data_IF_185183121490
#
_entry.id   IF_185183121490
#
_cell.length_a   1.000
_cell.length_b   1.000
_cell.length_c   1.000
_cell.angle_alpha   90.00
_cell.angle_beta   90.00
_cell.angle_gamma   90.00
#
_symmetry.space_group_name_H-M   'P 1'
#
loop_
_entity.id
_entity.type
_entity.pdbx_description
1 polymer ?
#
# COMPACT_ATOMS: atom_id res chain seq x y z
N UNK A 1 38.76 44.47 -8.97
CA UNK A 1 38.90 43.49 -9.03
C UNK A 1 37.50 43.09 -10.07
N UNK A 2 38.52 41.58 -10.66
CA UNK A 2 36.65 42.00 -11.78
C UNK A 2 36.40 40.29 -11.86
N UNK A 3 35.51 39.87 -10.97
CA UNK A 3 34.52 38.76 -11.24
C UNK A 3 35.46 37.59 -12.18
N UNK A 4 35.91 35.88 -11.89
CA UNK A 4 35.91 35.11 -13.17
C UNK A 4 35.43 34.80 -13.76
N UNK A 5 35.14 34.81 -15.16
CA UNK A 5 34.00 34.11 -15.93
C UNK A 5 33.72 33.27 -15.46
N UNK A 6 32.14 32.83 -15.70
CA UNK A 6 31.47 31.62 -15.57
C UNK A 6 31.67 30.62 -16.24
N UNK A 7 31.69 29.53 -15.84
CA UNK A 7 31.65 28.70 -17.59
C UNK A 7 30.46 28.34 -18.22
N UNK A 8 30.81 27.91 -19.68
CA UNK A 8 29.44 28.34 -20.86
C UNK A 8 28.98 27.09 -20.53
N UNK A 9 27.51 27.42 -20.30
CA UNK A 9 26.48 26.09 -19.86
C UNK A 9 27.00 25.34 -21.60
N UNK A 10 26.39 23.75 -21.99
CA UNK A 10 26.75 23.08 -22.77
C UNK A 10 25.35 23.23 -23.82
N UNK A 11 25.51 23.72 -25.17
CA UNK A 11 24.05 23.75 -26.35
C UNK A 11 23.23 22.13 -25.87
N UNK A 12 21.69 22.68 -26.56
CA UNK A 12 20.74 21.60 -26.37
C UNK A 12 21.31 20.16 -27.29
N UNK A 13 22.49 20.19 -28.04
CA UNK A 13 22.57 19.20 -28.87
C UNK A 13 24.11 18.27 -28.74
N UNK A 14 24.49 18.91 -27.42
CA UNK A 14 26.04 18.35 -27.28
C UNK A 14 26.13 17.01 -26.41
N UNK A 15 24.72 16.76 -25.72
CA UNK A 15 24.26 15.45 -25.24
C UNK A 15 24.63 14.30 -25.76
N UNK A 16 24.11 13.82 -27.26
CA UNK A 16 24.28 12.99 -27.59
C UNK A 16 25.61 12.14 -28.16
N UNK A 17 26.90 12.20 -27.95
CA UNK A 17 28.39 11.95 -27.84
C UNK A 17 28.17 10.67 -27.12
N UNK A 18 27.52 9.99 -27.59
CA UNK A 18 27.37 8.20 -26.33
C UNK A 18 28.39 7.35 -27.13
N UNK A 19 28.59 7.45 -28.60
CA UNK A 19 29.63 6.89 -29.50
C UNK A 19 30.90 7.06 -28.84
N UNK A 20 31.02 8.29 -27.82
CA UNK A 20 32.53 8.40 -27.54
C UNK A 20 33.34 7.17 -26.27
N UNK A 21 31.95 6.98 -25.10
CA UNK A 21 32.48 6.61 -23.97
C UNK A 21 33.23 5.37 -24.21
N UNK A 22 34.42 5.81 -24.05
CA UNK A 22 35.40 4.25 -24.00
C UNK A 22 34.88 3.32 -22.85
N UNK A 23 34.74 2.51 -23.76
CA UNK A 23 34.15 1.08 -22.91
C UNK A 23 35.65 0.70 -21.95
N UNK A 24 35.17 0.38 -20.67
CA UNK A 24 36.40 0.07 -19.72
C UNK A 24 36.22 -1.68 -19.62
N UNK A 25 37.55 -1.81 -19.89
CA UNK A 25 38.20 -3.14 -20.48
C UNK A 25 37.78 -4.02 -19.47
N UNK A 26 37.74 -5.35 -19.18
CA UNK A 26 37.52 -6.13 -18.36
C UNK A 26 38.30 -5.99 -17.01
N UNK A 27 39.08 -5.95 -17.33
CA UNK A 27 40.31 -6.27 -16.78
C UNK A 27 40.64 -4.93 -15.87
N UNK A 28 39.81 -3.88 -16.11
CA UNK A 28 39.95 -2.49 -15.20
C UNK A 28 38.81 -3.05 -13.70
N UNK A 29 37.88 -3.60 -14.49
CA UNK A 29 36.71 -4.10 -13.34
C UNK A 29 37.51 -4.93 -12.57
N UNK A 30 38.60 -5.63 -12.46
CA UNK A 30 38.97 -6.49 -11.90
C UNK A 30 39.62 -6.09 -10.64
N UNK A 31 39.92 -4.69 -10.73
CA UNK A 31 41.08 -3.38 -9.90
C UNK A 31 40.11 -2.70 -9.18
N UNK A 32 38.71 -3.25 -9.66
CA UNK A 32 37.92 -2.17 -8.70
C UNK A 32 37.54 -3.29 -7.16
N UNK A 33 38.67 -3.08 -6.38
CA UNK A 33 38.25 -3.81 -4.58
C UNK A 33 37.06 -3.19 -4.35
N UNK A 34 35.86 -3.37 -4.34
CA UNK A 34 35.09 -2.96 -3.32
C UNK A 34 34.78 -3.11 -2.15
N UNK A 35 35.50 -3.86 -1.96
CA UNK A 35 35.37 -4.09 -0.10
C UNK A 35 37.24 -4.04 0.26
N UNK A 36 38.15 -3.13 0.95
CA UNK A 36 38.83 -2.70 1.38
C UNK A 36 38.89 -3.51 3.02
N UNK A 37 37.51 -3.64 3.78
CA UNK A 37 37.80 -4.31 4.74
C UNK A 37 37.85 -5.69 5.16
N UNK A 38 37.64 -5.93 4.34
CA UNK A 38 37.73 -8.08 4.38
C UNK A 38 39.32 -8.32 4.00
N UNK A 39 40.45 -7.96 4.43
CA UNK A 39 41.55 -8.59 4.38
C UNK A 39 41.91 -8.88 6.12
N UNK A 40 41.15 -10.00 6.41
CA UNK A 40 41.44 -10.40 7.62
C UNK A 40 40.82 -11.43 7.76
N UNK A 41 40.83 -12.28 6.61
CA UNK A 41 40.00 -13.86 7.16
C UNK A 41 40.52 -14.61 6.10
N UNK A 42 41.59 -15.29 5.98
CA UNK A 42 42.18 -16.64 5.00
C UNK A 42 41.32 -17.12 4.80
N UNK A 43 40.81 -16.83 3.35
CA UNK A 43 40.03 -17.99 2.50
C UNK A 43 40.84 -18.65 1.52
N UNK A 44 41.21 -19.48 1.71
CA UNK A 44 42.23 -19.99 1.16
C UNK A 44 40.92 -20.79 0.00
N UNK A 45 41.06 -20.24 -1.13
CA UNK A 45 40.66 -20.93 -2.44
C UNK A 45 41.00 -21.46 -3.50
N UNK A 46 41.31 -23.07 -3.02
CA UNK A 46 41.77 -23.87 -4.12
C UNK A 46 41.07 -24.86 -4.89
N UNK A 47 40.73 -24.23 -5.97
CA UNK A 47 40.05 -25.50 -6.94
C UNK A 47 41.24 -26.44 -7.36
N UNK A 48 40.63 -27.73 -7.48
CA UNK A 48 41.02 -28.91 -8.45
C UNK A 48 40.45 -30.01 -8.54
N UNK A 49 40.35 -30.78 -9.12
CA UNK A 49 39.67 -31.98 -9.36
C UNK A 49 40.43 -33.57 -8.67
N UNK A 50 39.68 -34.49 -9.13
CA UNK A 50 39.83 -35.47 -8.90
C UNK A 50 40.52 -36.69 -7.60
N UNK A 51 39.81 -37.58 -7.52
CA UNK A 51 39.63 -39.32 -6.87
C UNK A 51 40.37 -39.76 -5.62
N UNK A 52 39.78 -40.73 -5.80
CA UNK A 52 40.33 -41.61 -4.51
C UNK A 52 40.54 -41.51 -2.50
N UNK A 53 40.20 -42.13 -2.29
CA UNK A 53 40.56 -42.78 -0.52
C UNK A 53 41.45 -42.18 0.31
N UNK A 54 40.89 -42.30 1.79
CA UNK A 54 41.20 -42.58 2.51
C UNK A 54 40.71 -41.95 3.79
N UNK A 55 40.63 -43.16 4.63
CA UNK A 55 39.56 -42.97 6.24
C UNK A 55 40.86 -42.31 6.92
N UNK A 56 40.35 -41.46 7.99
CA UNK A 56 40.85 -41.43 9.46
C UNK A 56 40.05 -40.60 10.28
N UNK A 57 38.97 -40.27 11.41
CA UNK A 57 39.01 -40.00 12.73
C UNK A 57 39.40 -38.67 13.18
N UNK A 58 38.41 -37.96 13.51
CA UNK A 58 38.69 -37.27 14.54
C UNK A 58 37.30 -36.59 15.40
N UNK A 59 37.19 -36.88 16.10
CA UNK A 59 36.02 -37.06 17.16
C UNK A 59 35.82 -35.64 17.42
N UNK A 60 34.91 -34.66 17.35
CA UNK A 60 34.16 -33.49 17.64
C UNK A 60 32.39 -33.51 17.52
N UNK A 61 31.79 -33.56 19.13
CA UNK A 61 30.26 -33.52 18.92
C UNK A 61 29.07 -32.55 18.17
N UNK A 62 28.80 -32.97 17.15
CA UNK A 62 28.09 -32.56 16.56
C UNK A 62 26.23 -32.55 17.41
N UNK A 63 25.88 -31.31 17.73
CA UNK A 63 24.14 -31.48 18.32
C UNK A 63 23.72 -31.91 16.72
N UNK A 64 22.57 -33.29 17.38
CA UNK A 64 21.87 -33.79 16.69
C UNK A 64 20.58 -32.55 16.25
N UNK A 65 20.20 -32.23 14.83
CA UNK A 65 19.38 -32.01 13.91
C UNK A 65 18.67 -33.03 14.00
N UNK A 66 17.44 -32.98 14.20
CA UNK A 66 15.88 -33.66 14.46
C UNK A 66 15.78 -33.68 12.70
N UNK A 67 15.18 -34.20 11.91
CA UNK A 67 14.90 -34.18 10.41
C UNK A 67 13.65 -33.50 10.27
N UNK A 68 13.31 -32.36 9.96
CA UNK A 68 12.17 -32.03 9.28
C UNK A 68 12.00 -32.72 8.32
N UNK A 69 10.48 -33.47 8.56
CA UNK A 69 9.67 -34.05 7.07
C UNK A 69 9.67 -33.08 5.88
N UNK A 70 10.40 -33.39 5.01
CA UNK A 70 10.15 -33.05 3.47
C UNK A 70 9.01 -33.43 2.66
N UNK A 71 8.15 -34.64 3.30
CA UNK A 71 7.19 -35.07 2.44
C UNK A 71 6.00 -34.38 2.79
N UNK A 72 5.28 -33.43 3.23
CA UNK A 72 3.77 -32.44 4.01
C UNK A 72 3.66 -31.59 2.36
N UNK A 73 3.80 -31.40 1.18
CA UNK A 73 3.57 -30.85 0.17
C UNK A 73 1.76 -32.08 -0.86
N UNK A 74 0.93 -31.08 0.03
CA UNK A 74 -0.34 -32.11 -0.46
C UNK A 74 -0.09 -31.64 -1.88
N UNK A 75 -0.42 -32.27 -2.81
CA UNK A 75 -0.49 -32.56 -4.11
C UNK A 75 -2.09 -31.93 -4.54
N UNK A 76 -2.69 -30.93 -4.36
CA UNK A 76 -4.26 -30.97 -4.85
C UNK A 76 -4.30 -29.79 -5.59
N UNK A 77 -4.19 -29.68 -6.68
CA UNK A 77 -4.98 -28.68 -7.07
C UNK A 77 -6.27 -28.54 -7.26
N UNK A 78 -6.83 -27.78 -6.28
CA UNK A 78 -8.50 -27.23 -6.22
C UNK A 78 -8.06 -25.92 -6.12
N UNK A 79 -8.22 -24.96 -7.00
CA UNK A 79 -9.13 -23.49 -6.90
C UNK A 79 -9.29 -23.07 -8.33
N UNK A 80 -10.92 -23.58 -8.44
CA UNK A 80 -11.58 -22.54 -9.66
C UNK A 80 -12.00 -21.48 -8.96
N UNK A 81 -11.67 -20.43 -9.20
CA UNK A 81 -12.47 -18.99 -9.14
C UNK A 81 -13.38 -19.10 -9.37
N UNK A 82 -14.20 -19.02 -7.66
CA UNK A 82 -16.11 -18.82 -8.24
C UNK A 82 -16.11 -17.55 -8.47
N UNK A 83 -15.93 -16.68 -9.52
CA UNK A 83 -16.13 -15.50 -9.92
C UNK A 83 -17.51 -15.12 -9.55
N UNK A 84 -18.18 -14.97 -8.38
CA UNK A 84 -19.44 -13.87 -8.24
C UNK A 84 -19.14 -12.71 -9.10
N UNK A 85 -19.80 -12.72 -10.51
CA UNK A 85 -20.03 -11.47 -11.02
C UNK A 85 -21.23 -11.29 -10.96
N UNK A 86 -21.35 -10.17 -9.80
CA UNK A 86 -21.80 -9.14 -9.36
C UNK A 86 -21.90 -8.02 -9.68
N UNK A 87 -22.34 -6.65 -10.74
CA UNK A 87 -22.26 -5.97 -11.06
C UNK A 87 -21.68 -4.61 -9.75
N UNK A 88 -21.05 -4.03 -9.61
CA UNK A 88 -20.87 -2.79 -8.80
C UNK A 88 -21.89 -1.71 -8.55
N UNK A 89 -23.26 -2.25 -9.30
CA UNK A 89 -24.25 -1.23 -9.61
C UNK A 89 -25.74 -1.87 -8.87
N UNK A 90 -25.69 -3.08 -8.97
CA UNK A 90 -27.16 -3.64 -8.78
C UNK A 90 -27.23 -4.28 -7.29
N UNK A 91 -27.99 -3.31 -6.42
CA UNK A 91 -28.65 -3.53 -5.03
C UNK A 91 -30.11 -3.51 -5.51
N UNK A 92 -30.05 -5.20 -5.62
CA UNK A 92 -31.66 -5.86 -5.21
C UNK A 92 -31.44 -7.52 -5.23
N UNK A 93 -30.18 -7.90 -4.89
CA UNK A 93 -30.77 -9.70 -4.38
C UNK A 93 -30.41 -9.90 -2.85
N UNK A 94 -30.93 -10.23 -2.03
CA UNK A 94 -31.73 -11.15 -0.67
C UNK A 94 -30.09 -10.31 0.32
N UNK A 95 -30.53 -9.69 0.85
CA UNK A 95 -29.80 -9.22 2.78
C UNK A 95 -30.88 -10.02 3.67
N UNK A 96 -30.95 -11.29 3.24
CA UNK A 96 -31.92 -11.82 4.46
C UNK A 96 -31.46 -13.11 4.85
N UNK A 97 -30.30 -13.43 4.51
CA UNK A 97 -29.94 -14.66 4.90
C UNK A 97 -28.40 -14.51 5.39
N UNK A 98 -28.08 -13.01 5.88
CA UNK A 98 -26.62 -12.62 6.85
C UNK A 98 -27.46 -12.67 8.34
N UNK A 99 -27.97 -13.76 8.72
CA UNK A 99 -28.29 -14.18 10.37
C UNK A 99 -27.57 -15.57 10.74
N UNK A 100 -26.60 -15.26 11.67
CA UNK A 100 -26.42 -15.61 12.81
C UNK A 100 -26.51 -17.49 12.86
N UNK A 101 -25.69 -18.25 12.88
CA UNK A 101 -25.07 -19.52 12.86
C UNK A 101 -24.27 -19.86 12.40
N UNK A 102 -23.09 -20.64 13.16
CA UNK A 102 -21.69 -21.57 12.70
C UNK A 102 -21.08 -21.04 11.65
N UNK A 103 -19.90 -20.49 11.83
CA UNK A 103 -18.74 -20.82 11.24
C UNK A 103 -17.53 -19.84 11.25
N UNK A 104 -17.30 -19.97 13.49
CA UNK A 104 -15.88 -18.60 13.75
C UNK A 104 -14.78 -20.11 14.17
N UNK A 105 -14.62 -21.27 13.53
CA UNK A 105 -13.39 -21.93 13.07
C UNK A 105 -13.22 -21.67 12.21
N UNK A 106 -12.02 -20.91 11.72
CA UNK A 106 -11.05 -20.74 10.89
C UNK A 106 -11.07 -19.71 10.13
N UNK A 107 -11.26 -17.86 10.42
CA UNK A 107 -10.71 -17.18 10.09
C UNK A 107 -9.28 -16.64 9.94
N UNK A 108 -8.29 -17.77 10.35
CA UNK A 108 -7.08 -17.48 9.93
C UNK A 108 -6.86 -17.19 8.86
N UNK A 109 -7.18 -16.38 8.17
CA UNK A 109 -6.19 -15.73 6.70
C UNK A 109 -5.32 -15.94 6.68
N UNK A 110 -4.50 -17.06 5.96
CA UNK A 110 -3.58 -17.77 6.04
C UNK A 110 -2.59 -16.68 5.33
N UNK A 111 -1.16 -16.63 5.91
CA UNK A 111 -0.82 -15.55 5.72
C UNK A 111 -0.30 -15.63 4.23
N UNK A 112 -0.22 -15.15 3.41
CA UNK A 112 0.21 -15.03 1.69
C UNK A 112 1.79 -15.26 1.69
N UNK A 113 2.22 -16.36 0.86
CA UNK A 113 3.59 -16.48 0.51
C UNK A 113 4.42 -15.35 -0.10
N UNK A 114 5.58 -15.35 0.50
CA UNK A 114 6.15 -14.84 -0.49
C UNK A 114 6.35 -14.38 -1.80
N UNK A 115 5.86 -15.59 -2.85
CA UNK A 115 5.47 -15.16 -4.40
C UNK A 115 3.60 -13.93 -4.43
N UNK A 116 2.97 -14.51 -3.47
CA UNK A 116 1.67 -13.54 -3.12
C UNK A 116 2.08 -12.45 -3.25
N UNK A 117 2.84 -12.47 -1.56
CA UNK A 117 3.08 -10.63 -1.36
C UNK A 117 3.97 -9.86 -2.18
N UNK A 118 4.87 -10.57 -2.96
CA UNK A 118 5.47 -9.48 -4.38
C UNK A 118 4.27 -9.56 -5.09
N UNK A 119 3.75 -10.17 -5.62
CA UNK A 119 2.35 -10.23 -6.64
C UNK A 119 1.73 -9.00 -6.11
N UNK A 120 1.22 -8.52 -4.90
CA UNK A 120 0.10 -7.80 -4.39
C UNK A 120 0.81 -6.85 -4.47
N UNK A 121 2.22 -6.16 -3.92
CA UNK A 121 3.18 -5.07 -3.99
C UNK A 121 2.76 -4.48 -6.04
N UNK A 122 3.46 -5.82 -6.95
CA UNK A 122 3.70 -5.66 -8.23
C UNK A 122 1.92 -5.05 -8.29
N UNK A 123 1.20 -5.30 -7.99
CA UNK A 123 -0.32 -5.24 -8.45
C UNK A 123 -0.52 -3.89 -7.84
N UNK A 124 -0.38 -3.43 -6.78
CA UNK A 124 -0.35 -2.46 -5.96
C UNK A 124 0.41 -0.91 -6.56
N UNK A 125 1.70 -1.07 -7.24
CA UNK A 125 2.75 -0.69 -8.18
C UNK A 125 1.80 0.04 -9.03
N UNK A 126 1.41 -1.18 -10.05
CA UNK A 126 1.02 -0.76 -11.33
C UNK A 126 -0.30 -0.23 -11.49
N UNK A 127 -1.45 -0.44 -10.66
CA UNK A 127 -2.86 0.30 -9.87
C UNK A 127 -2.55 1.58 -9.61
N UNK A 128 -1.53 1.69 -8.75
CA UNK A 128 -0.62 3.64 -8.54
C UNK A 128 -0.41 4.05 -10.01
N UNK A 129 0.36 3.63 -10.31
CA UNK A 129 1.04 4.09 -11.84
C UNK A 129 -0.20 4.04 -12.59
N UNK A 130 -1.04 3.44 -13.16
CA UNK A 130 -1.79 3.40 -13.55
C UNK A 130 -3.08 4.78 -13.81
N UNK A 131 -3.63 5.19 -12.61
CA UNK A 131 -4.15 6.18 -11.69
C UNK A 131 -3.49 7.40 -11.68
N UNK A 132 -2.09 7.36 -11.72
CA UNK A 132 -1.18 8.75 -11.93
C UNK A 132 -1.27 8.83 -13.23
N UNK A 133 -0.95 8.20 -13.61
CA UNK A 133 -0.51 8.31 -15.56
C UNK A 133 -2.06 8.75 -16.19
N UNK A 134 -3.48 7.95 -15.85
CA UNK A 134 -4.50 8.91 -16.08
C UNK A 134 -5.18 10.39 -15.35
N UNK A 135 -4.32 10.37 -14.07
CA UNK A 135 -4.24 11.81 -13.79
C UNK A 135 -3.74 12.69 -14.19
N UNK A 136 -2.29 12.36 -14.88
CA UNK A 136 -1.44 13.35 -15.10
C UNK A 136 -2.26 13.54 -16.98
N UNK A 137 -2.55 12.64 -17.95
CA UNK A 137 -3.58 12.74 -18.88
C UNK A 137 -4.36 13.53 -18.87
N UNK A 138 -5.02 13.42 -17.95
CA UNK A 138 -6.18 14.84 -17.69
C UNK A 138 -6.02 16.62 -17.70
N UNK A 139 -4.23 16.44 -17.64
CA UNK A 139 -3.84 17.52 -16.80
C UNK A 139 -2.96 18.12 -18.14
N UNK A 140 -2.60 17.35 -19.20
CA UNK A 140 -1.91 17.86 -19.81
C UNK A 140 -1.76 17.41 -21.48
N UNK A 141 -2.36 16.31 -21.46
CA UNK A 141 -2.18 15.53 -23.00
C UNK A 141 -3.63 14.86 -23.56
N UNK A 142 -4.78 15.44 -22.98
CA UNK A 142 -5.83 15.05 -23.57
C UNK A 142 -6.12 15.26 -25.21
N UNK A 143 -5.39 15.06 -25.68
CA UNK A 143 -5.31 14.55 -26.86
C UNK A 143 -6.66 13.36 -27.73
N UNK A 144 -7.10 12.85 -26.83
CA UNK A 144 -8.29 11.39 -27.29
C UNK A 144 -8.94 11.12 -25.83
N UNK A 145 -9.11 12.12 -24.89
CA UNK A 145 -9.77 11.65 -24.00
C UNK A 145 -9.69 10.32 -23.04
N UNK A 146 -8.34 10.09 -22.82
CA UNK A 146 -7.95 9.10 -22.02
C UNK A 146 -7.94 9.01 -20.86
N UNK A 147 -7.51 10.81 -20.44
CA UNK A 147 -7.67 11.17 -18.82
C UNK A 147 -9.07 10.94 -18.04
N UNK A 148 -8.64 11.07 -16.74
CA UNK A 148 -9.96 11.27 -16.09
C UNK A 148 -10.62 13.04 -16.24
N UNK A 149 -12.19 12.55 -16.49
CA UNK A 149 -12.88 14.07 -17.00
C UNK A 149 -13.34 14.55 -15.83
N UNK A 150 -13.65 13.88 -14.34
CA UNK A 150 -14.29 14.76 -13.64
C UNK A 150 -13.25 13.72 -12.99
N UNK A 151 -13.89 14.60 -11.35
CA UNK A 151 -13.12 13.43 -9.66
C UNK A 151 -13.85 12.22 -9.15
N UNK A 152 -15.09 12.21 -10.23
CA UNK A 152 -15.61 10.67 -9.31
C UNK A 152 -15.24 9.65 -10.20
N UNK A 153 -14.67 9.24 -11.06
CA UNK A 153 -14.17 8.36 -11.82
C UNK A 153 -12.72 7.94 -11.25
N UNK A 154 -11.72 9.21 -10.90
CA UNK A 154 -10.55 9.01 -10.20
C UNK A 154 -10.98 8.50 -8.60
N UNK A 155 -12.48 9.12 -8.02
CA UNK A 155 -12.55 8.08 -6.67
C UNK A 155 -12.67 6.99 -6.50
N UNK A 156 -13.24 6.49 -7.84
CA UNK A 156 -13.80 5.27 -8.19
C UNK A 156 -12.41 3.87 -7.67
N UNK A 157 -11.68 4.62 -9.23
CA UNK A 157 -10.35 4.05 -8.82
C UNK A 157 -9.68 3.33 -7.74
N UNK A 158 -9.77 4.80 -7.03
CA UNK A 158 -9.12 5.04 -5.65
C UNK A 158 -9.52 3.79 -4.60
N UNK A 159 -10.74 4.01 -4.31
CA UNK A 159 -11.76 3.09 -3.94
C UNK A 159 -11.63 1.36 -4.04
N UNK A 160 -11.75 1.16 -5.38
CA UNK A 160 -11.51 -0.08 -5.78
C UNK A 160 -9.96 -0.73 -5.30
N UNK A 161 -8.79 0.41 -5.23
CA UNK A 161 -7.69 -0.18 -4.97
C UNK A 161 -7.42 0.14 -3.03
N UNK A 162 -8.54 0.65 -2.58
CA UNK A 162 -8.51 0.90 -1.10
C UNK A 162 -9.35 -0.43 -0.98
N UNK A 163 -10.00 -0.91 -1.11
CA UNK A 163 -11.24 -2.20 -1.21
C UNK A 163 -9.87 -3.48 -1.45
N UNK A 164 -9.53 -3.22 -2.30
CA UNK A 164 -8.66 -4.41 -2.86
C UNK A 164 -7.65 -4.58 -1.32
N UNK A 165 -6.60 -3.61 -1.34
CA UNK A 165 -6.01 -3.29 -0.07
C UNK A 165 -6.16 -4.10 1.83
N UNK A 166 -7.95 -3.14 1.81
CA UNK A 166 -8.53 -3.37 2.78
C UNK A 166 -8.73 -4.92 2.85
N UNK A 167 -9.12 -5.88 1.75
CA UNK A 167 -9.83 -6.67 2.06
C UNK A 167 -8.40 -7.76 2.08
N UNK A 168 -7.62 -7.32 1.99
CA UNK A 168 -6.11 -8.25 2.43
C UNK A 168 -5.72 -8.30 3.49
N UNK A 169 -6.23 -7.45 4.27
CA UNK A 169 -5.97 -6.72 5.82
C UNK A 169 -7.33 -7.66 6.45
N UNK A 170 -8.76 -7.33 6.29
CA UNK A 170 -9.71 -7.74 6.96
C UNK A 170 -10.13 -8.59 6.44
N UNK A 171 -10.49 -9.26 5.42
CA UNK A 171 -10.66 -10.31 4.65
C UNK A 171 -12.29 -9.49 4.03
N UNK A 172 -12.60 -8.36 4.37
CA UNK A 172 -13.73 -7.85 3.67
C UNK A 172 -13.58 -7.10 2.51
N UNK A 173 -14.71 -7.37 1.76
CA UNK A 173 -14.24 -6.98 0.11
C UNK A 173 -14.80 -5.74 -0.14
N UNK A 174 -16.33 -4.64 0.78
CA UNK A 174 -16.11 -3.61 0.39
C UNK A 174 -15.95 -2.84 1.45
N UNK A 175 -14.95 -1.75 1.78
CA UNK A 175 -15.07 -0.68 2.66
C UNK A 175 -16.07 0.24 3.48
N UNK A 176 -17.29 -0.40 2.32
CA UNK A 176 -18.55 0.94 3.11
C UNK A 176 -19.09 0.53 4.43
N UNK A 177 -19.08 -0.58 4.89
CA UNK A 177 -19.59 -1.10 5.76
C UNK A 177 -18.93 -0.16 7.45
N UNK A 178 -17.85 0.05 6.83
CA UNK A 178 -16.62 1.08 8.14
C UNK A 178 -17.91 2.16 8.14
N UNK A 179 -18.28 2.66 7.61
CA UNK A 179 -19.45 3.93 7.91
C UNK A 179 -20.33 3.70 8.58
N UNK A 180 -20.60 2.36 8.83
CA UNK A 180 -21.84 2.18 9.96
C UNK A 180 -21.42 1.52 10.80
N UNK A 181 -20.26 1.60 11.23
CA UNK A 181 -19.74 0.92 12.40
C UNK A 181 -19.22 2.03 13.25
N UNK A 182 -19.91 2.19 14.74
CA UNK A 182 -19.35 2.58 15.92
C UNK A 182 -18.09 1.94 16.56
N UNK A 183 -16.47 2.98 16.24
CA UNK A 183 -15.36 2.18 16.37
C UNK A 183 -15.06 1.87 17.99
N UNK A 184 -15.91 2.53 19.24
CA UNK A 184 -15.61 2.12 20.20
C UNK A 184 -16.74 1.30 20.61
N UNK A 185 -17.91 0.82 19.83
CA UNK A 185 -18.30 -0.33 20.48
C UNK A 185 -18.15 -1.74 19.83
N UNK A 186 -17.35 -1.68 18.67
CA UNK A 186 -16.42 -2.61 18.02
C UNK A 186 -15.05 -2.87 18.61
N UNK A 187 -14.63 -1.85 19.24
CA UNK A 187 -13.28 -1.61 20.07
C UNK A 187 -13.55 -2.82 21.09
N UNK A 188 -14.45 -2.49 21.90
CA UNK A 188 -14.89 -3.34 22.87
C UNK A 188 -15.21 -4.68 22.86
N UNK A 189 -16.04 -4.82 21.54
CA UNK A 189 -16.62 -6.46 21.29
C UNK A 189 -15.14 -7.37 20.75
N UNK A 190 -14.61 -6.37 20.13
CA UNK A 190 -13.34 -6.96 19.29
C UNK A 190 -12.13 -7.72 20.87
N UNK A 191 -11.82 -6.82 21.26
CA UNK A 191 -11.10 -7.05 22.79
C UNK A 191 -11.81 -8.31 23.22
N UNK A 192 -13.04 -8.36 23.59
CA UNK A 192 -13.61 -8.90 24.15
C UNK A 192 -13.13 -10.79 23.53
N UNK A 193 -13.72 -10.98 21.71
CA UNK A 193 -13.71 -11.87 21.45
C UNK A 193 -12.40 -12.44 20.62
N UNK A 194 -10.50 -11.40 20.82
CA UNK A 194 -9.98 -11.73 20.47
C UNK A 194 -8.64 -11.48 20.93
N UNK A 195 -9.34 -11.83 22.91
CA UNK A 195 -8.47 -11.41 24.17
C UNK A 195 -7.80 -13.13 23.67
N UNK A 196 -8.44 -13.82 23.50
CA UNK A 196 -7.39 -15.68 23.24
C UNK A 196 -6.70 -15.89 22.29
N UNK A 197 -6.86 -15.24 21.25
CA UNK A 197 -6.24 -14.95 20.02
C UNK A 197 -4.53 -14.54 19.53
N UNK A 198 -3.52 -15.88 19.42
CA UNK A 198 -2.51 -15.76 19.49
C UNK A 198 -1.60 -14.05 18.71
N UNK A 199 -1.17 -13.49 19.12
CA UNK A 199 -0.51 -12.32 18.59
C UNK A 199 0.48 -13.19 17.42
N UNK A 200 -0.33 -13.78 15.94
CA UNK A 200 0.43 -14.56 15.45
C UNK A 200 0.77 -13.62 13.97
N UNK A 201 1.71 -13.82 14.19
CA UNK A 201 3.07 -13.14 13.15
C UNK A 201 2.64 -12.47 11.92
N UNK A 202 2.40 -10.72 12.03
CA UNK A 202 1.71 -9.94 11.13
C UNK A 202 1.67 -10.47 9.71
N UNK A 203 0.28 -10.51 9.01
CA UNK A 203 0.29 -10.61 7.65
C UNK A 203 0.13 -9.06 7.18
N UNK A 204 0.88 -7.98 7.56
CA UNK A 204 1.36 -6.82 6.97
C UNK A 204 2.79 -6.55 6.66
N UNK A 205 2.52 -6.63 4.77
CA UNK A 205 3.89 -6.60 4.22
C UNK A 205 3.81 -5.25 3.39
N UNK A 206 3.59 -4.08 3.57
CA UNK A 206 3.38 -3.04 3.06
C UNK A 206 2.06 -2.21 2.85
N UNK A 207 0.84 -3.26 3.10
CA UNK A 207 -0.07 -2.52 2.68
C UNK A 207 -0.52 -0.87 3.27
N UNK A 208 -0.13 -1.17 4.70
CA UNK A 208 0.02 0.68 5.55
C UNK A 208 0.56 1.76 4.64
N UNK A 209 1.67 0.92 4.04
CA UNK A 209 2.17 2.00 3.00
C UNK A 209 1.39 2.43 1.70
N UNK A 210 1.20 1.64 0.94
CA UNK A 210 -0.41 1.91 0.29
C UNK A 210 -1.72 2.88 0.75
N UNK A 211 -2.07 3.01 2.11
CA UNK A 211 -3.05 3.42 2.24
C UNK A 211 -2.47 4.64 2.51
N UNK A 212 -1.39 5.28 2.88
CA UNK A 212 -0.62 6.20 3.56
C UNK A 212 -0.38 7.13 2.46
N UNK A 213 -0.18 6.36 1.07
CA UNK A 213 0.48 7.09 -0.24
C UNK A 213 -0.90 7.57 -0.74
N UNK A 214 -1.85 6.86 -0.67
CA UNK A 214 -3.50 7.05 -1.05
C UNK A 214 -4.05 8.44 -0.60
N UNK A 215 -4.06 8.35 0.68
CA UNK A 215 -4.26 9.07 1.52
C UNK A 215 -3.48 10.54 0.88
N UNK A 216 -2.53 10.32 1.12
CA UNK A 216 -1.67 11.30 0.91
C UNK A 216 -1.99 12.20 -0.55
N UNK A 217 -2.20 10.99 -1.42
CA UNK A 217 -2.51 11.53 -3.01
C UNK A 217 -3.33 11.92 -3.12
N UNK A 218 -4.48 11.47 -2.58
CA UNK A 218 -6.07 12.09 -2.65
C UNK A 218 -6.27 13.69 -2.13
N UNK A 219 -5.74 13.82 -1.25
CA UNK A 219 -5.61 15.18 -1.52
C UNK A 219 -5.49 16.19 -2.58
N UNK A 220 -4.19 16.02 -3.13
CA UNK A 220 -3.29 16.53 -3.93
C UNK A 220 -4.43 16.72 -5.48
N UNK A 221 -4.91 15.02 -5.58
CA UNK A 221 -5.43 14.85 -7.05
C UNK A 221 -6.66 15.74 -6.41
N UNK A 222 -7.63 15.92 -5.42
CA UNK A 222 -8.74 16.46 -5.46
C UNK A 222 -8.67 17.94 -5.98
N UNK A 223 -8.02 18.73 -5.24
CA UNK A 223 -7.58 19.99 -5.45
C UNK A 223 -7.40 20.35 -7.14
N UNK A 224 -6.40 19.56 -8.34
CA UNK A 224 -6.92 19.59 -9.52
C UNK A 224 -8.23 19.76 -10.15
N UNK A 225 -9.20 19.43 -9.35
CA UNK A 225 -10.18 19.21 -10.20
C UNK A 225 -11.33 20.46 -9.79
N UNK A 226 -12.31 21.06 -10.82
CA UNK A 226 -13.22 22.09 -10.48
C UNK A 226 -14.17 22.18 -10.62
N UNK A 227 -14.90 22.00 -9.54
CA UNK A 227 -16.46 21.41 -8.71
C UNK A 227 -17.15 22.18 -9.38
N UNK A 228 -16.57 23.90 -9.71
CA UNK A 228 -17.88 24.96 -9.68
C UNK A 228 -18.34 24.71 -11.20
N UNK A 229 -17.76 24.10 -12.29
CA UNK A 229 -18.17 23.65 -13.57
C UNK A 229 -19.35 22.37 -13.59
N UNK A 230 -19.72 21.95 -12.82
CA UNK A 230 -20.57 20.88 -12.70
C UNK A 230 -22.04 21.30 -12.39
N UNK A 231 -22.68 20.70 -12.49
CA UNK A 231 -24.13 20.75 -12.24
C UNK A 231 -24.06 20.53 -10.54
N UNK A 232 -25.17 21.53 -9.34
CA UNK A 232 -25.39 21.25 -7.92
C UNK A 232 -25.98 20.04 -8.09
N UNK A 233 -26.33 19.01 -8.77
CA UNK A 233 -26.42 17.62 -8.42
C UNK A 233 -25.17 16.74 -8.47
N UNK A 234 -24.11 17.03 -9.41
CA UNK A 234 -22.98 16.60 -9.77
C UNK A 234 -22.17 16.93 -8.70
N UNK A 235 -22.02 17.98 -8.27
CA UNK A 235 -21.21 18.28 -7.29
C UNK A 235 -21.72 17.93 -6.13
N UNK A 236 -22.74 17.77 -5.59
CA UNK A 236 -23.22 17.26 -4.19
C UNK A 236 -22.90 15.80 -4.60
N UNK A 237 -23.06 14.68 -5.64
CA UNK A 237 -22.50 13.46 -5.77
C UNK A 237 -21.20 13.16 -5.54
N UNK A 238 -19.93 14.28 -5.94
CA UNK A 238 -18.85 14.17 -6.36
C UNK A 238 -18.12 14.52 -4.57
N UNK A 239 -18.74 15.66 -3.98
CA UNK A 239 -18.28 15.69 -2.14
C UNK A 239 -18.84 14.77 -1.68
N UNK A 240 -19.89 13.90 -1.87
CA UNK A 240 -20.43 12.68 -0.96
C UNK A 240 -19.27 11.71 -0.72
N UNK A 241 -19.09 11.09 -2.29
CA UNK A 241 -18.05 10.45 -2.49
C UNK A 241 -16.84 10.82 -2.17
N UNK A 242 -16.27 11.69 -1.88
CA UNK A 242 -14.97 12.35 -1.62
C UNK A 242 -15.17 12.54 -0.25
N UNK A 243 -15.72 13.02 0.64
CA UNK A 243 -16.21 12.28 1.96
C UNK A 243 -16.25 11.04 2.44
N UNK A 244 -16.74 10.06 1.72
CA UNK A 244 -17.01 9.10 1.83
C UNK A 244 -15.66 8.31 1.79
N UNK A 245 -15.05 8.27 1.56
CA UNK A 245 -13.77 7.79 1.16
C UNK A 245 -12.71 8.20 2.08
N UNK A 246 -12.60 9.77 2.57
CA UNK A 246 -12.10 10.04 3.50
C UNK A 246 -12.45 9.67 4.91
N UNK A 247 -13.80 9.32 4.83
CA UNK A 247 -14.37 8.70 6.28
C UNK A 247 -14.14 7.33 6.20
N UNK A 248 -13.59 6.06 5.25
CA UNK A 248 -13.59 5.14 4.99
C UNK A 248 -11.96 5.10 5.71
N UNK A 249 -10.81 6.00 5.02
CA UNK A 249 -9.55 6.02 5.14
C UNK A 249 -9.57 6.27 6.86
N UNK A 250 -10.35 7.13 7.50
CA UNK A 250 -10.33 7.29 9.04
C UNK A 250 -10.51 6.06 10.30
N UNK A 251 -11.37 5.91 9.23
CA UNK A 251 -12.12 4.49 9.94
C UNK A 251 -10.75 3.24 9.92
N UNK A 252 -10.34 3.13 8.41
CA UNK A 252 -9.21 2.19 8.89
C UNK A 252 -8.03 2.52 9.62
N UNK A 253 -7.31 3.91 9.16
CA UNK A 253 -6.25 3.93 10.13
C UNK A 253 -6.62 4.22 12.02
N UNK A 254 -8.13 4.53 11.71
CA UNK A 254 -8.46 4.47 13.66
C UNK A 254 -7.63 2.76 13.97
N UNK A 255 -8.33 1.72 12.76
CA UNK A 255 -8.03 0.59 13.35
C UNK A 255 -6.94 0.24 13.44
N UNK A 256 -6.21 0.67 12.45
CA UNK A 256 -5.10 0.38 12.58
C UNK A 256 -4.14 0.48 13.41
N UNK A 257 -4.01 1.73 13.91
CA UNK A 257 -3.38 2.31 15.03
C UNK A 257 -3.81 1.56 16.26
N UNK A 258 -4.59 1.18 16.63
CA UNK A 258 -5.54 0.87 17.74
C UNK A 258 -5.17 -0.84 17.82
N UNK A 259 -4.85 -1.64 16.43
CA UNK A 259 -4.76 -2.85 16.20
C UNK A 259 -5.74 -4.05 16.37
N UNK A 260 -7.24 -2.96 16.17
CA UNK A 260 -8.50 -3.54 15.91
C UNK A 260 -8.83 -4.26 14.52
N UNK A 261 -7.41 -5.04 14.04
CA UNK A 261 -7.38 -5.70 12.71
C UNK A 261 -6.94 -7.18 13.01
N UNK A 262 -7.73 -8.32 12.19
CA UNK A 262 -6.68 -9.27 12.63
C UNK A 262 -5.70 -9.82 12.63
N UNK A 263 -5.19 -10.56 13.89
CA UNK A 263 -3.36 -10.81 13.75
C UNK A 263 -3.17 -9.29 14.48
N UNK A 264 -4.11 -8.44 15.32
CA UNK A 264 -3.55 -7.53 16.01
C UNK A 264 -2.56 -6.16 15.69
N UNK A 265 -2.35 -6.23 14.09
CA UNK A 265 -1.66 -5.39 13.52
C UNK A 265 -1.29 -3.93 13.73
N UNK A 266 -0.39 -3.60 14.37
CA UNK A 266 -0.43 -1.92 14.24
C UNK A 266 0.30 -1.02 13.55
N UNK A 267 0.23 0.10 13.30
CA UNK A 267 0.94 0.93 12.46
C UNK A 267 2.46 0.90 12.95
N UNK A 268 3.31 1.23 12.61
CA UNK A 268 4.65 1.62 12.95
C UNK A 268 4.29 2.60 13.71
N UNK A 269 5.44 3.29 14.23
CA UNK A 269 5.56 4.97 14.98
C UNK A 269 5.88 5.91 13.97
N UNK A 270 6.75 5.04 13.10
CA UNK A 270 7.53 6.54 12.05
C UNK A 270 6.23 6.06 10.96
N UNK A 271 5.06 5.54 10.65
CA UNK A 271 3.90 5.38 9.46
C UNK A 271 3.07 6.14 10.72
N UNK A 272 2.61 6.34 12.15
CA UNK A 272 1.79 6.78 12.99
C UNK A 272 1.78 8.85 12.93
N UNK A 273 3.26 8.54 12.58
CA UNK A 273 3.84 10.17 12.63
C UNK A 273 3.72 10.19 11.07
N UNK A 274 3.77 10.13 10.02
CA UNK A 274 3.65 10.19 8.52
C UNK A 274 2.14 10.47 8.08
N UNK A 275 1.04 9.80 8.91
CA UNK A 275 -0.01 9.87 9.00
C UNK A 275 -0.80 10.98 9.64
N UNK A 276 -0.42 11.36 10.69
CA UNK A 276 -0.76 12.96 11.54
C UNK A 276 -0.16 14.14 10.76
N UNK A 277 0.79 13.96 9.57
CA UNK A 277 1.00 14.96 8.94
C UNK A 277 -0.05 15.12 7.77
N UNK A 278 -0.20 13.95 7.49
CA UNK A 278 -1.17 13.72 6.04
C UNK A 278 -2.50 14.33 6.31
N UNK A 279 -3.14 13.78 7.50
CA UNK A 279 -4.76 14.05 8.39
C UNK A 279 -4.56 15.40 8.82
N UNK A 280 -3.49 16.06 9.21
CA UNK A 280 -3.37 17.29 9.81
C UNK A 280 -3.45 18.40 8.27
N UNK A 281 -2.68 18.10 6.76
CA UNK A 281 -2.56 18.56 6.57
C UNK A 281 -3.90 19.04 5.10
N UNK A 282 -4.67 17.43 5.03
CA UNK A 282 -6.07 16.98 4.59
C UNK A 282 -6.88 17.86 5.54
N UNK A 283 -6.80 18.28 6.34
CA UNK A 283 -8.20 19.20 7.62
C UNK A 283 -7.86 20.91 7.76
N UNK A 284 -6.91 20.89 6.64
CA UNK A 284 -6.12 22.08 6.57
C UNK A 284 -6.73 23.03 5.04
N UNK A 285 -6.07 22.07 4.18
CA UNK A 285 -6.52 22.38 2.88
C UNK A 285 -7.60 21.77 2.22
N UNK A 286 -8.41 20.75 2.63
CA UNK A 286 -9.74 21.17 2.42
C UNK A 286 -10.93 21.79 2.73
N UNK A 287 -11.03 22.61 3.28
CA UNK A 287 -11.26 24.00 3.98
C UNK A 287 -11.23 24.99 3.05
N UNK A 288 -9.78 25.39 2.48
CA UNK A 288 -9.44 26.60 1.87
C UNK A 288 -9.84 26.11 0.32
N UNK A 289 -9.87 24.62 -0.27
CA UNK A 289 -10.48 24.16 -1.31
C UNK A 289 -11.98 24.52 -1.27
N UNK A 290 -12.72 24.10 -0.36
CA UNK A 290 -14.17 24.51 -0.55
C UNK A 290 -14.22 26.21 -0.81
N UNK A 291 -13.68 26.79 0.14
CA UNK A 291 -13.56 28.18 0.36
C UNK A 291 -13.47 28.63 -1.21
N UNK A 292 -12.34 28.18 -1.88
CA UNK A 292 -11.83 28.65 -3.64
C UNK A 292 -13.21 28.46 -4.08
N UNK A 293 -13.44 27.05 -4.08
CA UNK A 293 -14.40 26.95 -5.11
C UNK A 293 -16.22 27.35 -4.56
N UNK A 294 -16.20 28.48 -3.85
CA UNK A 294 -17.24 28.46 -2.91
C UNK A 294 -18.55 27.74 -2.88
N UNK A 295 -18.21 26.30 -1.63
CA UNK A 295 -18.69 25.54 -1.76
C UNK A 295 -19.47 25.49 -0.05
N UNK A 296 -20.77 26.07 -0.09
CA UNK A 296 -21.08 25.93 1.18
C UNK A 296 -22.15 24.67 1.51
N UNK A 297 -22.22 24.65 3.38
CA UNK A 297 -23.21 23.88 3.60
C UNK A 297 -22.14 22.47 4.45
N UNK A 298 -20.62 22.22 4.33
CA UNK A 298 -19.98 20.77 4.24
C UNK A 298 -19.23 21.11 5.80
N UNK A 299 -19.79 22.01 6.48
CA UNK A 299 -18.84 22.17 8.06
C UNK A 299 -18.93 21.24 8.77
N UNK A 300 -19.84 20.37 8.92
CA UNK A 300 -19.89 19.37 9.60
C UNK A 300 -18.89 18.26 9.30
N UNK A 301 -19.03 17.89 8.04
CA UNK A 301 -18.32 17.07 7.18
C UNK A 301 -16.77 17.03 7.48
N UNK A 302 -16.23 18.27 6.86
CA UNK A 302 -14.91 19.12 6.77
C UNK A 302 -14.34 18.80 8.28
N UNK A 303 -15.35 19.25 9.80
CA UNK A 303 -14.76 19.10 10.91
C UNK A 303 -14.59 17.23 11.46
N UNK A 304 -15.15 16.46 10.84
CA UNK A 304 -15.19 14.93 11.00
C UNK A 304 -13.87 14.28 10.21
N UNK A 305 -13.26 15.08 8.87
CA UNK A 305 -11.78 14.27 8.51
C UNK A 305 -11.40 14.10 9.26
N UNK A 306 -10.55 12.73 8.99
CA UNK A 306 -9.59 12.35 9.56
C UNK A 306 -9.07 12.77 11.82
N UNK A 307 -10.96 12.84 11.94
CA UNK A 307 -10.90 12.99 13.15
C UNK A 307 -10.48 12.06 14.71
N UNK A 308 -10.80 10.63 13.87
CA UNK A 308 -10.83 9.64 14.81
C UNK A 308 -9.69 9.01 15.20
N UNK A 309 -8.95 9.39 13.82
CA UNK A 309 -7.50 8.83 13.58
C UNK A 309 -6.28 9.80 14.11
N UNK A 310 -6.66 11.00 14.22
CA UNK A 310 -5.96 11.80 15.12
C UNK A 310 -6.12 11.57 16.52
N UNK A 311 -7.38 11.87 17.09
CA UNK A 311 -7.68 11.35 18.44
C UNK A 311 -6.89 10.03 18.98
N UNK A 312 -6.54 9.76 18.38
CA UNK A 312 -5.70 7.94 18.73
C UNK A 312 -4.05 8.19 18.20
N UNK A 313 -4.25 8.66 17.45
CA UNK A 313 -2.36 9.55 17.30
C UNK A 313 -2.10 9.95 18.47
N UNK A 314 -2.53 10.38 19.10
CA UNK A 314 -2.51 11.76 20.29
C UNK A 314 -1.81 11.09 21.45
N UNK A 315 -1.82 9.77 21.82
CA UNK A 315 -1.70 8.99 22.71
C UNK A 315 -0.19 8.12 22.71
#
# INVERSE_FOLDING_TARGET
MSAPETPLHCKPDDQTLLNRLKEVDDTEIYDLNLNPELEGSNINLALNDDDANNQQLSNQQKRSREPVDEDMYDDVDDFKPRINISSPFSSNSVLNEVKQGSDLEGRHARRLSLPQQSKFISYCDDQLMHIQRRFIQSRGLNYNNVGYTDLVPLLKDLKALIDFIWYSIDGVPNTDYLLKQDLYEFEKEFDVLNSELPEDKSTSFGQVFYLLRIADDLIDYSEKFDITLLSLEAQYDTLSKLFKLLFILDKIFARLINGTVPGKIKISGTDSVRLCGIAERTRMRLPIFFEKQNIQGYHYELSKVYLESLERCSI
#
